data_IF_711888265937
#
_entry.id   IF_711888265937
#
_cell.length_a   1.000
_cell.length_b   1.000
_cell.length_c   1.000
_cell.angle_alpha   90.00
_cell.angle_beta   90.00
_cell.angle_gamma   90.00
#
_symmetry.space_group_name_H-M   'P 1'
#
loop_
_entity.id
_entity.type
_entity.pdbx_description
1 polymer ?
#
# COMPACT_ATOMS: atom_id res chain seq x y z
N UNK A 1 -2.85 -29.26 6.03
CA UNK A 1 -1.99 -27.90 5.08
C UNK A 1 -3.18 -28.02 4.63
N UNK A 2 -4.20 -26.86 4.27
CA UNK A 2 -5.51 -26.96 3.37
C UNK A 2 -4.99 -26.08 2.35
N UNK A 3 -4.76 -26.42 1.10
CA UNK A 3 -4.19 -26.06 0.22
C UNK A 3 -5.60 -24.64 -0.61
N UNK A 4 -5.53 -23.85 0.10
CA UNK A 4 -6.47 -22.59 -0.69
C UNK A 4 -6.27 -23.24 -1.94
N UNK A 5 -7.21 -22.32 -2.85
CA UNK A 5 -7.58 -22.04 -3.67
C UNK A 5 -6.83 -20.66 -4.76
N UNK A 6 -4.86 -21.80 -5.52
CA UNK A 6 -4.65 -20.48 -6.24
C UNK A 6 -5.12 -20.48 -7.50
N UNK A 7 -4.89 -19.39 -7.30
CA UNK A 7 -5.15 -19.03 -9.09
C UNK A 7 -4.37 -18.13 -9.35
N UNK A 8 -3.74 -18.81 -10.80
CA UNK A 8 -2.84 -18.16 -11.61
C UNK A 8 -3.49 -17.03 -12.34
N UNK A 9 -2.47 -16.05 -12.44
CA UNK A 9 -3.20 -15.13 -13.53
C UNK A 9 -1.48 -14.87 -14.67
N UNK A 10 -2.06 -15.13 -15.97
CA UNK A 10 -1.12 -15.00 -16.80
C UNK A 10 -0.37 -13.38 -16.85
N UNK A 11 0.61 -13.09 -16.94
CA UNK A 11 1.77 -11.93 -16.75
C UNK A 11 1.34 -10.94 -17.86
N UNK A 12 0.64 -11.51 -19.18
CA UNK A 12 -0.29 -10.96 -19.93
C UNK A 12 -1.50 -10.44 -20.17
N UNK A 13 -2.11 -11.06 -19.08
CA UNK A 13 -3.03 -10.32 -18.13
C UNK A 13 -3.41 -9.37 -17.10
N UNK A 14 -1.92 -8.80 -16.78
CA UNK A 14 -1.88 -7.99 -14.95
C UNK A 14 -2.51 -7.04 -15.80
N UNK A 15 -2.08 -6.23 -16.93
CA UNK A 15 -2.55 -4.74 -17.25
C UNK A 15 -3.90 -4.95 -17.33
N UNK A 16 -4.70 -5.97 -18.04
CA UNK A 16 -6.19 -5.71 -17.67
C UNK A 16 -6.95 -5.86 -16.50
N UNK A 17 -6.50 -6.98 -15.51
CA UNK A 17 -6.55 -7.29 -14.53
C UNK A 17 -6.68 -5.60 -13.26
N UNK A 18 -5.53 -5.27 -13.77
CA UNK A 18 -5.34 -4.13 -12.62
C UNK A 18 -6.40 -3.01 -12.93
N UNK A 19 -6.69 -2.93 -14.29
CA UNK A 19 -7.69 -1.97 -14.64
C UNK A 19 -9.05 -2.15 -14.42
N UNK A 20 -9.14 -3.64 -13.78
CA UNK A 20 -10.75 -4.08 -13.25
C UNK A 20 -10.44 -3.73 -11.84
N UNK A 21 -9.64 -3.78 -11.14
CA UNK A 21 -9.41 -3.35 -9.35
C UNK A 21 -9.82 -1.95 -9.86
N UNK A 22 -9.03 -0.94 -10.54
CA UNK A 22 -9.39 0.35 -10.53
C UNK A 22 -10.83 0.76 -11.05
N UNK A 23 -11.79 0.36 -11.47
CA UNK A 23 -13.36 0.44 -11.25
C UNK A 23 -13.29 0.58 -10.08
N UNK A 24 -13.15 0.03 -9.34
CA UNK A 24 -13.83 -0.14 -7.57
C UNK A 24 -13.47 0.65 -6.85
N UNK A 25 -11.71 0.70 -6.80
CA UNK A 25 -10.56 1.20 -5.39
C UNK A 25 -9.93 2.04 -6.27
N UNK A 26 -9.47 3.49 -5.85
CA UNK A 26 -8.08 3.70 -6.40
C UNK A 26 -7.01 2.97 -6.40
N UNK A 27 -6.65 2.91 -7.39
CA UNK A 27 -5.31 1.57 -7.73
C UNK A 27 -3.81 2.72 -7.93
N UNK A 28 -3.12 2.18 -6.38
CA UNK A 28 -2.11 2.84 -6.50
C UNK A 28 -0.51 2.02 -6.94
N UNK A 29 0.58 2.80 -7.20
CA UNK A 29 1.74 1.75 -7.28
C UNK A 29 2.88 2.20 -8.05
N UNK A 30 3.67 1.74 -7.72
CA UNK A 30 5.31 2.52 -7.99
C UNK A 30 5.34 3.35 -9.60
N UNK A 31 5.60 4.39 -9.66
CA UNK A 31 5.96 5.39 -10.85
C UNK A 31 7.30 5.92 -10.78
N UNK A 32 7.70 5.68 -11.62
CA UNK A 32 9.15 6.30 -11.50
C UNK A 32 8.92 8.08 -11.93
N UNK A 33 9.66 9.04 -10.73
CA UNK A 33 9.62 10.28 -10.70
C UNK A 33 10.30 11.26 -12.16
N UNK A 34 9.75 12.14 -12.37
CA UNK A 34 11.02 13.10 -12.64
C UNK A 34 12.32 12.79 -12.76
N UNK A 35 12.78 12.73 -11.60
CA UNK A 35 13.42 12.99 -10.87
C UNK A 35 14.97 11.89 -10.67
N UNK A 36 13.82 10.37 -11.05
CA UNK A 36 14.54 8.85 -11.00
C UNK A 36 13.88 8.02 -10.14
N UNK A 37 13.21 8.50 -8.51
CA UNK A 37 13.01 8.14 -7.70
C UNK A 37 11.68 7.20 -8.20
N UNK A 38 11.59 6.49 -7.16
CA UNK A 38 10.76 5.72 -7.35
C UNK A 38 9.22 5.80 -5.93
N UNK A 39 8.09 6.72 -6.45
CA UNK A 39 7.23 6.83 -5.70
C UNK A 39 6.16 6.26 -5.82
N UNK A 40 4.84 6.15 -4.67
CA UNK A 40 3.79 5.41 -4.95
C UNK A 40 2.95 6.68 -5.65
N UNK A 41 1.60 6.71 -6.19
CA UNK A 41 1.00 7.52 -6.71
C UNK A 41 -0.28 6.38 -7.42
N UNK A 42 -1.26 7.55 -8.03
CA UNK A 42 -2.50 7.44 -8.75
C UNK A 42 -1.69 6.70 -10.06
N UNK A 43 -2.38 5.12 -10.40
CA UNK A 43 -1.57 4.71 -11.59
C UNK A 43 -2.78 5.22 -12.29
N UNK A 44 -2.45 5.82 -13.61
CA UNK A 44 -3.34 6.39 -15.27
C UNK A 44 -3.16 5.58 -15.86
N UNK A 45 -1.70 5.33 -16.15
CA UNK A 45 -1.62 4.07 -17.34
C UNK A 45 -0.76 3.30 -16.47
N UNK A 46 -1.31 1.66 -17.12
CA UNK A 46 -0.56 0.21 -16.46
C UNK A 46 0.92 0.48 -17.21
N UNK A 47 1.29 0.89 -17.48
CA UNK A 47 1.94 0.77 -18.42
C UNK A 47 3.34 1.67 -18.28
N UNK A 48 3.34 2.56 -17.15
CA UNK A 48 4.44 3.17 -16.56
C UNK A 48 4.64 2.58 -14.94
N UNK A 49 3.92 1.34 -14.82
CA UNK A 49 4.49 0.72 -13.10
C UNK A 49 5.76 0.22 -13.55
N UNK A 50 6.60 0.92 -12.37
CA UNK A 50 7.76 0.27 -12.40
C UNK A 50 7.84 -1.00 -11.41
N UNK A 51 7.79 -2.31 -11.81
CA UNK A 51 8.21 -3.21 -10.68
C UNK A 51 9.24 -3.65 -10.56
N UNK A 52 10.08 -3.83 -11.51
CA UNK A 52 11.57 -3.94 -11.15
C UNK A 52 12.44 -2.81 -10.97
N UNK A 53 12.64 -2.18 -9.95
CA UNK A 53 12.88 -1.06 -9.31
C UNK A 53 13.18 -1.43 -8.04
N UNK A 54 13.85 -0.20 -7.54
CA UNK A 54 14.89 0.00 -6.40
C UNK A 54 13.62 0.40 -5.27
N UNK A 55 13.49 -0.12 -3.81
CA UNK A 55 12.29 0.48 -2.76
C UNK A 55 12.15 1.96 -3.08
N UNK A 56 10.86 1.98 -2.95
CA UNK A 56 10.48 3.78 -2.80
C UNK A 56 10.63 4.31 -1.99
N UNK A 57 10.79 5.55 -2.18
CA UNK A 57 10.78 6.71 -0.76
C UNK A 57 10.16 7.74 -1.74
N UNK A 58 9.12 8.19 -0.53
CA UNK A 58 8.65 7.42 0.49
C UNK A 58 8.34 6.06 0.22
N UNK A 59 7.95 5.63 1.29
CA UNK A 59 7.37 4.54 1.89
C UNK A 59 5.81 4.68 1.95
N UNK A 60 4.89 3.44 0.90
CA UNK A 60 4.07 3.36 0.86
C UNK A 60 2.96 3.28 2.05
N UNK A 61 3.51 3.50 3.22
CA UNK A 61 2.63 3.47 4.12
C UNK A 61 1.92 4.65 4.40
N UNK A 62 2.33 6.11 4.24
CA UNK A 62 1.53 6.98 3.74
C UNK A 62 0.41 7.01 2.98
N UNK A 63 -0.16 5.95 2.67
CA UNK A 63 -1.73 5.83 2.41
C UNK A 63 -2.18 5.58 3.14
N UNK A 64 -1.87 4.54 4.70
CA UNK A 64 -2.56 4.42 5.83
C UNK A 64 -2.30 5.02 6.61
N UNK A 65 -1.22 5.60 7.03
CA UNK A 65 -0.97 6.67 7.74
C UNK A 65 -0.48 7.82 7.26
N UNK A 66 -1.05 8.98 7.12
CA UNK A 66 -0.36 9.85 6.32
C UNK A 66 0.27 11.19 7.41
N UNK A 67 1.08 12.02 7.20
CA UNK A 67 1.67 13.13 7.67
C UNK A 67 0.98 13.61 8.47
N UNK A 68 0.03 13.82 7.82
CA UNK A 68 -1.00 15.13 8.36
C UNK A 68 -2.50 14.34 7.96
N UNK A 69 -3.48 14.39 9.27
CA UNK A 69 -5.02 13.86 9.00
C UNK A 69 -5.99 15.08 9.22
N UNK A 70 -7.12 15.37 8.77
CA UNK A 70 -8.35 16.14 9.22
C UNK A 70 -8.61 15.18 10.03
N UNK A 71 -9.05 15.11 11.39
CA UNK A 71 -9.87 14.51 12.43
C UNK A 71 -11.12 14.71 12.81
N UNK A 72 -11.39 16.09 12.87
CA UNK A 72 -13.12 16.07 13.01
C UNK A 72 -13.18 17.68 12.35
N UNK A 73 -14.32 18.18 12.26
CA UNK A 73 -14.65 19.16 12.02
C UNK A 73 -16.19 19.78 12.76
N UNK A 74 -15.90 21.26 13.03
CA UNK A 74 -17.05 21.74 13.72
C UNK A 74 -18.06 22.43 13.23
N UNK A 75 -18.91 22.41 13.28
CA UNK A 75 -20.31 23.32 12.49
C UNK A 75 -21.49 23.43 12.94
N UNK A 76 -21.97 24.83 13.54
CA UNK A 76 -23.44 24.78 14.01
C UNK A 76 -23.62 23.49 15.34
N UNK A 77 -22.76 24.09 16.17
CA UNK A 77 -22.44 23.42 17.15
C UNK A 77 -22.47 21.81 17.69
N UNK A 78 -22.04 21.18 16.37
CA UNK A 78 -21.92 19.83 16.02
C UNK A 78 -20.40 19.76 15.56
N UNK A 79 -19.71 18.55 16.59
CA UNK A 79 -18.23 17.89 16.25
C UNK A 79 -18.92 16.73 15.54
N UNK A 80 -18.36 16.67 13.62
CA UNK A 80 -18.27 15.38 13.08
C UNK A 80 -16.76 14.70 12.90
N UNK A 81 -16.72 13.17 13.08
CA UNK A 81 -15.74 13.04 12.92
C UNK A 81 -15.21 12.63 11.36
N UNK A 82 -13.57 12.81 10.99
CA UNK A 82 -13.73 12.84 9.79
C UNK A 82 -12.73 11.78 8.84
N UNK A 83 -13.26 10.35 9.11
CA UNK A 83 -12.53 9.03 9.08
C UNK A 83 -12.58 9.10 7.77
N UNK A 84 -10.94 8.41 7.05
CA UNK A 84 -11.45 7.97 5.45
C UNK A 84 -11.34 7.10 4.84
N UNK A 85 -12.45 6.81 4.46
CA UNK A 85 -13.05 5.41 4.08
C UNK A 85 -12.70 5.26 2.55
N UNK A 86 -11.66 5.81 1.98
CA UNK A 86 -11.75 5.43 0.35
C UNK A 86 -11.45 4.65 0.16
N UNK A 87 -11.91 3.74 -1.11
CA UNK A 87 -11.12 2.41 -1.30
C UNK A 87 -9.79 2.69 -2.42
N UNK A 88 -8.75 1.75 -1.09
CA UNK A 88 -7.55 1.71 -2.94
C UNK A 88 -7.25 0.46 -2.65
N UNK A 89 -6.24 -0.20 -3.80
CA UNK A 89 -5.10 -0.54 -3.79
C UNK A 89 -3.87 -0.55 -3.82
N UNK A 90 -3.25 -1.17 -3.72
CA UNK A 90 -1.36 -0.60 -3.43
C UNK A 90 -1.09 -1.64 -4.22
N UNK A 91 -0.67 -1.80 -5.19
CA UNK A 91 -0.09 -3.03 -5.98
C UNK A 91 1.89 -2.31 -6.21
N UNK A 92 2.46 -3.39 -6.07
CA UNK A 92 3.90 -3.19 -6.26
C UNK A 92 4.43 -2.90 -4.97
N UNK A 93 3.65 -3.26 -3.75
CA UNK A 93 4.49 -3.02 -2.30
C UNK A 93 5.80 -4.11 -2.57
N UNK A 94 6.59 -3.55 -1.37
CA UNK A 94 7.85 -4.47 -1.25
C UNK A 94 7.43 -5.24 0.03
N UNK A 95 8.00 -6.40 0.33
CA UNK A 95 7.83 -7.24 1.62
C UNK A 95 8.71 -6.63 3.00
N UNK A 96 9.39 -5.92 2.64
CA UNK A 96 10.17 -4.59 3.83
C UNK A 96 9.06 -3.68 4.33
N UNK A 97 8.28 -2.86 3.12
CA UNK A 97 7.36 -2.30 3.77
C UNK A 97 5.98 -3.12 4.47
N UNK A 98 5.76 -4.25 3.55
CA UNK A 98 4.45 -4.68 3.89
C UNK A 98 4.91 -5.35 5.85
N UNK A 99 6.48 -5.43 6.25
CA UNK A 99 6.38 -5.47 7.42
C UNK A 99 6.32 -4.59 8.14
N UNK A 100 6.62 -2.86 7.43
CA UNK A 100 5.94 -2.12 8.22
C UNK A 100 4.94 -1.86 8.96
N UNK A 101 3.66 -1.94 7.76
CA UNK A 101 2.82 -2.10 7.55
C UNK A 101 1.82 -3.00 8.63
N UNK A 102 2.55 -4.92 8.83
CA UNK A 102 1.83 -5.39 9.84
C UNK A 102 2.70 -4.39 11.72
N UNK A 103 3.52 -4.33 11.52
CA UNK A 103 3.71 -3.31 12.49
C UNK A 103 3.29 -2.12 12.82
N UNK A 104 2.76 -1.16 12.35
CA UNK A 104 1.35 -0.42 12.58
C UNK A 104 0.29 -0.89 13.07
N UNK A 105 0.11 -2.17 12.05
CA UNK A 105 -1.71 -3.16 12.48
C UNK A 105 -1.10 -3.36 13.49
N UNK A 106 -0.04 -3.77 14.54
CA UNK A 106 0.30 -4.17 16.01
C UNK A 106 0.10 -2.78 17.00
N UNK A 107 -0.08 -1.79 16.58
CA UNK A 107 0.36 -0.81 17.44
C UNK A 107 -1.32 -0.12 17.23
N UNK A 108 -1.31 -0.06 16.20
CA UNK A 108 -3.18 0.90 16.19
C UNK A 108 -4.15 0.33 15.55
N UNK A 109 -4.14 -1.08 16.22
CA UNK A 109 -4.94 -2.33 16.26
C UNK A 109 -5.35 -2.74 17.07
N UNK A 110 -4.26 -2.43 18.35
CA UNK A 110 -4.26 -3.41 19.30
C UNK A 110 -5.18 -3.21 20.01
N UNK A 111 -4.57 -3.09 21.57
CA UNK A 111 -5.28 -2.58 22.96
C UNK A 111 -6.87 -1.77 22.91
N UNK A 112 -6.16 -0.46 21.97
CA UNK A 112 -6.84 0.68 21.83
C UNK A 112 -6.87 0.91 20.36
N UNK A 113 -8.12 0.64 19.80
CA UNK A 113 -8.26 1.18 18.23
C UNK A 113 -7.85 2.10 17.84
N UNK A 114 -6.76 2.96 17.29
CA UNK A 114 -7.14 4.19 16.56
C UNK A 114 -8.41 4.07 14.77
N UNK A 115 -9.31 5.11 15.26
CA UNK A 115 -10.11 4.59 14.14
C UNK A 115 -9.90 5.15 12.81
N UNK A 116 -8.56 6.16 12.63
CA UNK A 116 -8.28 6.68 11.76
C UNK A 116 -7.00 6.25 10.93
N UNK A 117 -6.67 5.46 11.49
CA UNK A 117 -5.41 4.29 10.92
C UNK A 117 -6.61 3.05 10.47
N UNK A 118 -7.32 2.44 11.40
CA UNK A 118 -8.25 1.40 10.96
C UNK A 118 -8.93 1.67 10.08
N UNK A 119 -9.90 2.89 9.63
CA UNK A 119 -10.53 3.23 8.67
C UNK A 119 -9.72 3.28 7.15
N UNK A 120 -9.03 3.58 7.07
CA UNK A 120 -7.67 3.28 6.11
C UNK A 120 -7.37 2.08 5.58
N UNK A 121 -6.30 1.27 6.86
CA UNK A 121 -6.27 -0.08 6.53
C UNK A 121 -7.50 -0.51 6.67
N UNK A 122 -8.78 -1.08 6.58
CA UNK A 122 -9.83 -2.00 6.57
C UNK A 122 -9.93 -1.65 5.11
N UNK A 123 -10.01 -0.53 4.51
CA UNK A 123 -10.21 -0.08 2.93
C UNK A 123 -9.11 -0.03 2.33
N UNK A 124 -8.16 -0.59 2.45
CA UNK A 124 -6.93 -1.03 1.93
C UNK A 124 -6.10 -2.52 1.13
N UNK A 125 -6.38 -2.72 0.21
CA UNK A 125 -5.95 -4.07 0.55
C UNK A 125 -4.07 -3.69 -0.53
N UNK A 126 -3.55 -4.53 -0.14
CA UNK A 126 -1.84 -4.17 -0.78
C UNK A 126 -1.41 -5.78 -1.26
N UNK A 127 -0.91 -5.75 -2.33
CA UNK A 127 -0.73 -6.67 -3.43
C UNK A 127 0.72 -6.11 -3.49
N UNK A 128 1.41 -7.53 -2.86
CA UNK A 128 3.06 -7.55 -2.48
C UNK A 128 4.15 -7.59 -4.31
N UNK A 129 4.97 -7.13 -4.01
CA UNK A 129 5.95 -8.01 -4.99
C UNK A 129 6.95 -8.03 -4.29
N UNK A 130 8.02 -9.48 -4.21
CA UNK A 130 9.22 -9.72 -3.90
C UNK A 130 10.52 -9.12 -4.94
N UNK A 131 11.37 -8.67 -3.76
CA UNK A 131 12.62 -8.12 -4.68
C UNK A 131 13.33 -9.55 -5.22
N UNK A 132 13.54 -9.51 -6.39
CA UNK A 132 14.58 -10.46 -7.22
C UNK A 132 15.83 -10.25 -6.90
N UNK A 133 16.39 -8.98 -6.66
CA UNK A 133 17.44 -8.57 -6.39
C UNK A 133 17.81 -7.34 -5.17
N UNK A 134 17.46 -7.67 -4.72
CA UNK A 134 17.99 -6.49 -3.37
C UNK A 134 19.18 -6.14 -3.20
N UNK A 135 19.28 -5.02 -2.90
CA UNK A 135 20.54 -3.81 -3.00
C UNK A 135 21.63 -5.06 -1.66
N UNK A 136 23.12 -4.37 -1.92
CA UNK A 136 23.77 -4.74 -1.02
C UNK A 136 23.31 -4.29 0.35
N UNK A 137 23.04 -3.19 0.50
CA UNK A 137 22.70 -2.37 1.79
C UNK A 137 21.27 -2.85 2.35
N UNK A 138 20.78 -3.06 2.21
CA UNK A 138 19.59 -4.21 2.58
C UNK A 138 19.24 -5.04 3.30
N UNK A 139 18.72 -4.57 4.47
CA UNK A 139 18.50 -5.62 5.62
C UNK A 139 17.29 -6.50 5.46
N UNK A 140 16.51 -6.72 4.97
CA UNK A 140 15.15 -7.52 4.73
C UNK A 140 15.58 -8.93 5.30
N UNK A 141 16.67 -9.54 5.28
CA UNK A 141 16.86 -10.62 5.51
C UNK A 141 17.50 -10.79 6.76
N UNK A 142 18.17 -9.65 7.51
CA UNK A 142 18.52 -9.84 8.74
C UNK A 142 17.33 -9.20 10.04
N UNK A 143 16.62 -8.98 9.15
CA UNK A 143 15.01 -8.48 9.42
C UNK A 143 14.04 -9.40 9.69
N UNK A 144 13.94 -10.16 8.92
CA UNK A 144 13.48 -11.41 8.80
C UNK A 144 11.90 -10.99 8.29
N UNK A 145 12.01 -9.69 7.01
CA UNK A 145 11.25 -8.93 6.30
C UNK A 145 10.96 -9.03 4.59
N UNK A 146 11.38 -10.43 4.42
CA UNK A 146 11.73 -10.75 2.94
C UNK A 146 12.93 -11.33 2.51
N UNK A 147 13.27 -11.16 1.07
CA UNK A 147 12.31 -11.28 0.13
C UNK A 147 11.16 -12.64 0.47
#
# INVERSE_FOLDING_TARGET
MKMQNDFILNKAHLSYWLRQLRKNAALIGPLKSVDGDITFSSIENMHDIALDCPASIPSPKEFIFPQKEEMFRFSDDKIRSLQNNEKRVIFGVRSCDMSAVALLDRFYGGLFEDNYYMSRRRNTVFISIECNNPDPTCFCIGLGTGP
#
